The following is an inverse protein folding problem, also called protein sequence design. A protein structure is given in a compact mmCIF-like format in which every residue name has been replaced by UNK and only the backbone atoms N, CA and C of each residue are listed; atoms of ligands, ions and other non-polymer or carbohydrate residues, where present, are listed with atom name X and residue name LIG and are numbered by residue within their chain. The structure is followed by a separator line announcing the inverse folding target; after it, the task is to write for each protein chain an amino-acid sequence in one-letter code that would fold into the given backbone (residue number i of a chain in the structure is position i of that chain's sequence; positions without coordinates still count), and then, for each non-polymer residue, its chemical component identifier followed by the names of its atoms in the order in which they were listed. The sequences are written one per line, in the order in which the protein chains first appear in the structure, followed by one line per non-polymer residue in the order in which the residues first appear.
data_IF_425370855460
#
_entry.id   IF_425370855460
#
_cell.length_a   1.000
_cell.length_b   1.000
_cell.length_c   1.000
_cell.angle_alpha   90.00
_cell.angle_beta   90.00
_cell.angle_gamma   90.00
#
_symmetry.space_group_name_H-M   'P 1'
#
loop_
_entity.id
_entity.type
_entity.pdbx_description
1 polymer ?
#
# COMPACT_ATOMS: atom_id res chain seq x y z
N UNK A 1 -33.01 28.86 -2.52
CA UNK A 1 -32.90 27.76 -3.62
C UNK A 1 -31.93 26.64 -2.62
N UNK A 2 -32.53 25.85 -2.57
CA UNK A 2 -32.29 24.45 -2.18
C UNK A 2 -31.13 23.70 -2.30
N UNK A 3 -30.00 23.22 -1.82
CA UNK A 3 -28.67 22.30 -2.72
C UNK A 3 -29.60 20.82 -2.17
N UNK A 4 -29.71 19.95 -3.50
CA UNK A 4 -30.34 18.60 -3.95
C UNK A 4 -29.19 17.64 -2.91
N UNK A 5 -27.98 18.20 -2.03
CA UNK A 5 -27.18 16.89 -1.68
C UNK A 5 -27.52 17.22 -0.14
N UNK A 6 -27.31 18.54 0.62
CA UNK A 6 -27.81 18.61 2.01
C UNK A 6 -28.88 18.72 2.31
N UNK A 7 -29.98 19.66 1.31
CA UNK A 7 -31.37 19.93 1.54
C UNK A 7 -31.06 20.84 2.15
N UNK A 8 -30.63 22.02 1.98
CA UNK A 8 -29.88 23.10 3.25
C UNK A 8 -29.91 24.31 2.04
N UNK A 9 -30.24 25.70 2.49
CA UNK A 9 -30.46 26.70 1.42
C UNK A 9 -28.84 27.03 1.31
N UNK A 10 -29.08 27.57 0.07
CA UNK A 10 -27.89 28.24 -0.84
C UNK A 10 -27.65 29.75 -0.07
N UNK A 11 -27.06 30.19 0.56
CA UNK A 11 -26.64 31.41 0.45
C UNK A 11 -25.68 32.17 0.15
N UNK A 12 -25.34 33.21 0.40
CA UNK A 12 -24.06 33.87 -0.19
C UNK A 12 -22.83 33.42 0.85
N UNK A 13 -22.89 33.13 1.70
CA UNK A 13 -22.35 32.82 2.45
C UNK A 13 -21.63 31.85 2.68
N UNK A 14 -22.32 30.71 1.63
CA UNK A 14 -21.93 29.08 2.42
C UNK A 14 -21.46 28.77 0.41
N UNK A 15 -21.03 29.58 -0.23
CA UNK A 15 -20.66 29.80 -1.52
C UNK A 15 -21.29 28.86 -2.23
N UNK A 16 -22.18 29.74 -3.51
CA UNK A 16 -22.62 28.89 -4.12
C UNK A 16 -22.04 28.74 -5.26
N UNK A 17 -22.26 27.53 -6.09
CA UNK A 17 -21.57 27.22 -7.05
C UNK A 17 -22.65 26.41 -8.19
N UNK A 18 -22.52 26.98 -9.37
CA UNK A 18 -23.61 26.75 -10.53
C UNK A 18 -22.13 25.33 -11.96
N UNK A 19 -23.28 24.45 -11.55
CA UNK A 19 -22.57 23.82 -13.29
C UNK A 19 -22.83 24.30 -14.37
N UNK A 20 -22.19 23.57 -15.50
CA UNK A 20 -22.69 23.43 -17.18
C UNK A 20 -24.24 23.45 -17.26
N UNK A 21 -25.15 22.59 -16.48
CA UNK A 21 -25.98 22.13 -16.11
C UNK A 21 -27.07 23.16 -16.01
N UNK A 22 -26.43 24.29 -15.20
CA UNK A 22 -27.53 25.42 -14.46
C UNK A 22 -27.81 24.83 -13.03
N UNK A 23 -27.49 23.78 -12.62
CA UNK A 23 -27.61 23.22 -10.79
C UNK A 23 -27.09 23.99 -9.86
N UNK A 24 -27.45 24.81 -9.04
CA UNK A 24 -27.06 25.02 -8.03
C UNK A 24 -27.04 24.46 -6.80
N UNK A 25 -25.34 23.90 -6.30
CA UNK A 25 -24.83 23.70 -5.38
C UNK A 25 -24.25 24.88 -4.24
N UNK A 26 -24.07 23.85 -3.23
CA UNK A 26 -22.77 24.34 -1.59
C UNK A 26 -21.64 23.85 -2.71
N UNK A 27 -20.71 25.02 -2.54
CA UNK A 27 -19.05 24.45 -2.92
C UNK A 27 -18.72 22.68 -2.13
N UNK A 28 -18.55 23.46 -0.91
CA UNK A 28 -18.37 22.08 -0.17
C UNK A 28 -18.86 20.55 -0.56
N UNK A 29 -20.23 21.09 -0.70
CA UNK A 29 -21.33 20.02 -1.32
C UNK A 29 -20.67 19.17 -2.47
N UNK A 30 -20.44 19.82 -3.62
CA UNK A 30 -19.78 19.61 -4.91
C UNK A 30 -18.49 19.08 -5.02
N UNK A 31 -17.71 19.78 -4.15
CA UNK A 31 -16.94 19.24 -4.21
C UNK A 31 -15.96 17.61 -3.52
N UNK A 32 -17.13 17.49 -2.19
CA UNK A 32 -17.35 16.16 -1.55
C UNK A 32 -17.35 15.26 -2.69
N UNK A 33 -19.28 15.67 -3.25
CA UNK A 33 -18.98 14.76 -4.78
C UNK A 33 -18.53 14.09 -5.67
N UNK A 34 -17.91 15.42 -5.89
CA UNK A 34 -16.47 14.49 -7.01
C UNK A 34 -15.58 14.34 -6.50
N UNK A 35 -14.67 14.32 -5.01
CA UNK A 35 -13.92 13.26 -4.46
C UNK A 35 -14.38 11.85 -4.57
N UNK A 36 -15.61 11.85 -4.28
CA UNK A 36 -16.34 10.37 -3.63
C UNK A 36 -16.55 9.81 -5.34
N UNK A 37 -17.01 10.44 -6.21
CA UNK A 37 -17.09 9.85 -7.68
C UNK A 37 -15.48 9.11 -8.47
N UNK A 38 -14.65 10.05 -8.17
CA UNK A 38 -13.11 10.10 -8.10
C UNK A 38 -12.51 8.66 -7.68
N UNK A 39 -12.76 8.46 -6.36
CA UNK A 39 -12.41 7.43 -5.12
C UNK A 39 -12.89 6.17 -6.13
N UNK A 40 -14.35 6.14 -6.48
CA UNK A 40 -14.77 5.41 -7.48
C UNK A 40 -15.12 4.61 -8.84
N UNK A 41 -13.67 5.30 -9.01
CA UNK A 41 -13.53 5.70 -10.48
C UNK A 41 -14.07 5.71 -11.62
N UNK A 42 -15.36 6.55 -11.24
CA UNK A 42 -16.58 6.88 -11.62
C UNK A 42 -15.97 8.59 -12.35
N UNK A 43 -17.03 9.16 -13.73
CA UNK A 43 -16.78 10.59 -14.34
C UNK A 43 -17.92 11.29 -12.98
N UNK A 44 -16.90 12.51 -13.30
CA UNK A 44 -17.80 13.84 -12.20
C UNK A 44 -18.97 14.03 -13.23
N UNK A 45 -19.98 13.92 -12.15
CA UNK A 45 -21.49 13.94 -13.03
C UNK A 45 -22.32 14.75 -11.89
N UNK A 46 -23.34 15.62 -12.62
CA UNK A 46 -24.07 16.05 -11.66
C UNK A 46 -25.03 15.61 -11.23
N UNK A 47 -24.95 15.63 -9.61
CA UNK A 47 -25.77 14.83 -8.44
C UNK A 47 -27.57 14.77 -9.07
N UNK A 48 -27.83 16.19 -9.67
CA UNK A 48 -29.39 16.23 -10.15
C UNK A 48 -29.57 15.46 -11.29
N UNK A 49 -28.48 15.85 -12.78
CA UNK A 49 -29.09 15.69 -13.66
C UNK A 49 -28.37 14.71 -14.60
N UNK A 50 -27.09 14.20 -13.89
CA UNK A 50 -26.01 13.42 -14.64
C UNK A 50 -25.49 13.87 -15.69
N UNK A 51 -25.42 15.14 -16.31
CA UNK A 51 -24.63 15.39 -17.33
C UNK A 51 -23.26 15.73 -16.56
N UNK A 52 -22.31 15.35 -17.49
CA UNK A 52 -21.28 15.31 -17.58
C UNK A 52 -20.32 16.28 -16.61
N UNK A 53 -19.12 16.74 -16.33
CA UNK A 53 -18.82 18.49 -15.60
C UNK A 53 -17.76 18.79 -16.91
N UNK A 54 -18.17 19.74 -17.51
CA UNK A 54 -16.87 19.92 -18.74
C UNK A 54 -15.22 20.30 -17.95
N UNK A 55 -14.65 19.98 -19.30
CA UNK A 55 -12.92 20.47 -18.58
C UNK A 55 -12.25 21.64 -18.08
N UNK A 56 -13.66 22.46 -17.76
CA UNK A 56 -13.35 24.14 -17.20
C UNK A 56 -13.64 23.66 -15.90
N UNK A 57 -14.87 22.78 -15.78
CA UNK A 57 -15.37 22.56 -14.11
C UNK A 57 -14.42 21.76 -13.31
N UNK A 58 -13.59 21.11 -13.92
CA UNK A 58 -12.82 20.06 -13.04
C UNK A 58 -11.82 20.84 -12.14
N UNK A 59 -12.45 20.72 -10.66
CA UNK A 59 -11.65 21.64 -9.70
C UNK A 59 -9.97 21.30 -9.86
N UNK A 60 -9.64 22.29 -9.84
CA UNK A 60 -7.91 22.17 -9.95
C UNK A 60 -7.65 21.05 -9.16
N UNK A 61 -7.10 19.73 -9.39
CA UNK A 61 -6.63 19.11 -8.94
C UNK A 61 -5.46 19.67 -7.82
N UNK A 62 -5.82 20.16 -6.30
CA UNK A 62 -5.62 21.12 -5.53
C UNK A 62 -3.82 19.88 -4.94
N UNK A 63 -2.84 20.92 -5.07
CA UNK A 63 -2.80 21.05 -3.63
C UNK A 63 -3.29 20.68 -2.39
N UNK A 64 -3.12 18.72 -2.17
CA UNK A 64 -3.96 18.24 -1.32
C UNK A 64 -3.11 18.85 -0.18
N UNK A 65 -3.52 19.54 0.98
CA UNK A 65 -3.11 19.88 2.20
C UNK A 65 -2.72 18.54 2.82
N UNK A 66 -1.34 18.54 2.89
CA UNK A 66 -0.52 17.17 3.60
C UNK A 66 -1.16 17.17 5.05
N UNK A 67 -1.47 17.86 5.30
CA UNK A 67 -2.23 17.52 6.95
C UNK A 67 -3.44 17.18 7.11
N UNK A 68 -4.20 16.31 6.13
CA UNK A 68 -5.47 15.53 6.64
C UNK A 68 -4.80 14.64 7.18
N UNK A 69 -5.07 14.36 8.09
CA UNK A 69 -4.57 13.17 9.25
C UNK A 69 -5.07 11.92 8.86
N UNK A 70 -3.96 11.23 8.36
CA UNK A 70 -4.42 9.83 8.12
C UNK A 70 -4.12 8.96 8.95
N UNK A 71 -5.18 9.24 10.05
CA UNK A 71 -5.03 8.27 11.64
C UNK A 71 -6.89 8.06 11.01
N UNK A 72 -7.18 7.09 9.80
CA UNK A 72 -8.31 6.72 9.99
C UNK A 72 -7.43 5.37 9.54
N UNK A 73 -7.79 4.47 10.40
CA UNK A 73 -7.69 3.35 10.12
C UNK A 73 -8.28 1.99 8.86
N UNK A 74 -7.69 2.37 7.79
CA UNK A 74 -7.86 1.89 6.90
C UNK A 74 -7.07 0.11 7.23
N UNK A 75 -7.72 -0.37 8.01
CA UNK A 75 -7.61 -1.96 7.39
C UNK A 75 -8.30 -2.39 6.15
N UNK A 76 -7.95 -1.78 5.17
CA UNK A 76 -8.39 -2.50 3.79
C UNK A 76 -7.73 -3.52 3.50
N UNK A 77 -8.38 -4.49 3.76
CA UNK A 77 -8.09 -5.85 3.03
C UNK A 77 -7.60 -5.92 1.62
N UNK A 78 -6.65 -5.50 1.23
CA UNK A 78 -6.03 -5.89 0.37
C UNK A 78 -6.68 -7.05 -0.98
N UNK A 79 -7.87 -7.36 -0.83
CA UNK A 79 -8.49 -8.15 -1.62
C UNK A 79 -8.32 -7.20 -3.05
N UNK A 80 -7.33 -7.37 -3.69
CA UNK A 80 -7.24 -6.97 -5.23
C UNK A 80 -7.72 -8.19 -5.85
N UNK A 81 -9.09 -8.64 -5.63
CA UNK A 81 -9.47 -9.75 -6.90
C UNK A 81 -8.72 -8.63 -7.76
N UNK A 82 -8.05 -9.13 -8.29
CA UNK A 82 -7.12 -8.94 -9.78
C UNK A 82 -8.56 -9.83 -10.72
N UNK A 83 -9.36 -8.62 -11.43
CA UNK A 83 -10.51 -9.09 -11.99
C UNK A 83 -9.43 -9.40 -13.43
N UNK A 84 -9.41 -10.50 -14.12
CA UNK A 84 -8.10 -11.11 -14.51
C UNK A 84 -8.96 -11.28 -15.89
N UNK A 85 -9.02 -9.66 -16.27
CA UNK A 85 -10.22 -9.95 -17.41
C UNK A 85 -8.60 -9.97 -18.74
N UNK A 86 -8.24 -11.26 -18.69
CA UNK A 86 -7.22 -11.08 -20.09
C UNK A 86 -7.61 -10.83 -21.49
N UNK A 87 -6.61 -9.54 -21.39
CA UNK A 87 -7.48 -8.50 -22.92
C UNK A 87 -7.60 -9.35 -23.75
N UNK A 88 -7.96 -9.89 -24.78
CA UNK A 88 -8.53 -10.65 -26.10
C UNK A 88 -7.57 -10.10 -26.65
N UNK A 89 -6.46 -10.67 -27.06
CA UNK A 89 -5.09 -10.27 -27.68
C UNK A 89 -5.79 -10.05 -29.56
N UNK A 90 -5.06 -8.69 -29.68
CA UNK A 90 -5.96 -7.85 -30.71
C UNK A 90 -5.54 -8.55 -31.82
N UNK A 91 -6.27 -7.89 -32.98
CA UNK A 91 -6.02 -8.53 -34.05
C UNK A 91 -4.47 -8.22 -35.30
N UNK A 92 -3.86 -7.40 -34.24
CA UNK A 92 -2.48 -6.33 -34.22
C UNK A 92 -1.28 -7.69 -33.94
N UNK A 93 -1.94 -8.27 -32.43
CA UNK A 93 -1.34 -9.17 -32.09
C UNK A 93 -0.91 -10.55 -32.15
N UNK A 94 -2.30 -10.60 -33.03
CA UNK A 94 -2.63 -12.37 -33.13
C UNK A 94 -1.65 -12.23 -34.94
N UNK A 95 -1.77 -11.40 -35.52
CA UNK A 95 -0.97 -10.76 -36.88
C UNK A 95 0.77 -10.95 -36.64
N UNK A 96 1.10 -10.00 -35.58
CA UNK A 96 2.33 -10.48 -35.02
C UNK A 96 2.79 -12.13 -34.53
N UNK A 97 2.25 -12.88 -33.95
CA UNK A 97 2.74 -14.07 -33.51
C UNK A 97 2.52 -15.02 -34.83
N UNK A 98 1.53 -14.57 -35.87
CA UNK A 98 1.83 -15.60 -37.05
C UNK A 98 3.11 -15.05 -38.32
N UNK A 99 3.09 -13.53 -37.77
CA UNK A 99 5.00 -13.58 -38.35
C UNK A 99 5.72 -14.09 -37.73
N UNK A 100 5.62 -13.88 -36.53
CA UNK A 100 6.54 -14.75 -35.68
C UNK A 100 6.87 -16.25 -36.13
N UNK A 101 5.55 -16.88 -36.20
CA UNK A 101 5.94 -17.91 -36.45
C UNK A 101 6.10 -18.82 -38.03
N UNK A 102 6.15 -17.72 -38.91
CA UNK A 102 6.61 -17.80 -40.62
C UNK A 102 8.27 -17.27 -40.44
N UNK A 103 8.43 -16.88 -39.72
CA UNK A 103 10.26 -16.92 -39.92
C UNK A 103 10.85 -17.29 -38.79
N UNK A 104 10.21 -18.48 -38.20
CA UNK A 104 10.68 -19.28 -37.44
C UNK A 104 10.92 -20.62 -38.32
N UNK A 105 9.86 -21.05 -39.32
CA UNK A 105 10.35 -21.83 -40.75
C UNK A 105 11.18 -21.51 -41.24
N UNK A 106 11.34 -20.34 -41.91
CA UNK A 106 12.49 -19.83 -42.54
C UNK A 106 14.56 -19.92 -42.21
N UNK A 107 14.22 -20.10 -41.01
CA UNK A 107 15.75 -20.08 -40.19
C UNK A 107 15.93 -21.24 -40.43
N UNK A 108 15.15 -22.51 -40.53
CA UNK A 108 15.18 -23.96 -40.53
C UNK A 108 15.64 -24.41 -41.42
N UNK A 109 15.52 -23.77 -42.64
CA UNK A 109 15.68 -24.24 -44.03
C UNK A 109 17.08 -23.92 -44.64
N UNK A 110 17.52 -22.93 -43.92
CA UNK A 110 18.98 -22.09 -44.23
C UNK A 110 20.33 -22.09 -43.99
N UNK A 111 19.89 -23.01 -42.19
CA UNK A 111 21.27 -23.04 -41.36
C UNK A 111 22.12 -24.53 -41.35
N UNK A 112 23.39 -24.07 -41.13
CA UNK A 112 24.29 -25.69 -40.66
C UNK A 112 23.20 -25.76 -39.78
N UNK A 113 23.77 -27.19 -39.25
CA UNK A 113 23.36 -27.86 -37.51
C UNK A 113 24.52 -26.92 -36.36
N UNK A 114 25.47 -26.44 -37.16
CA UNK A 114 26.35 -25.78 -35.99
C UNK A 114 25.70 -24.25 -35.92
N UNK A 115 25.07 -23.76 -36.79
CA UNK A 115 24.66 -22.27 -36.49
C UNK A 115 23.32 -22.15 -36.06
N UNK A 116 22.98 -23.54 -35.85
CA UNK A 116 21.19 -23.54 -35.07
C UNK A 116 21.62 -23.91 -33.81
N UNK A 117 22.93 -24.66 -33.63
CA UNK A 117 23.29 -24.96 -32.05
C UNK A 117 23.48 -23.46 -31.64
N UNK A 118 24.83 -22.40 -32.60
CA UNK A 118 24.80 -21.38 -31.92
C UNK A 118 23.47 -20.50 -31.75
N UNK A 119 22.72 -20.31 -32.58
CA UNK A 119 21.22 -19.49 -32.26
C UNK A 119 20.75 -20.00 -30.72
N UNK A 120 20.58 -21.27 -30.80
CA UNK A 120 20.03 -21.96 -29.76
C UNK A 120 20.88 -21.29 -28.82
N UNK A 121 22.05 -21.38 -28.47
CA UNK A 121 22.80 -20.74 -27.20
C UNK A 121 22.51 -19.22 -27.28
N UNK A 122 22.47 -18.22 -28.01
CA UNK A 122 22.06 -17.14 -28.11
C UNK A 122 20.71 -16.77 -27.24
N UNK A 123 19.55 -18.08 -27.37
CA UNK A 123 18.18 -17.85 -26.89
C UNK A 123 18.43 -17.98 -25.83
N UNK A 124 19.02 -19.23 -25.04
CA UNK A 124 19.52 -19.26 -23.64
C UNK A 124 19.31 -18.25 -22.87
N UNK A 125 20.84 -18.08 -23.63
CA UNK A 125 21.80 -16.62 -22.67
C UNK A 125 20.83 -15.42 -22.74
N UNK A 126 19.60 -15.11 -23.81
CA UNK A 126 18.83 -13.88 -23.67
C UNK A 126 17.82 -14.44 -22.84
N UNK A 127 17.21 -15.23 -22.77
CA UNK A 127 16.17 -15.87 -21.87
C UNK A 127 16.56 -15.93 -20.23
N UNK A 128 18.31 -16.94 -19.73
CA UNK A 128 18.51 -16.96 -18.41
C UNK A 128 18.68 -15.07 -18.50
N UNK A 129 19.23 -13.61 -19.06
CA UNK A 129 19.08 -12.77 -19.28
C UNK A 129 18.25 -12.18 -18.10
N UNK A 130 17.18 -12.37 -19.02
CA UNK A 130 15.76 -11.83 -18.87
C UNK A 130 15.11 -12.44 -17.58
N UNK A 131 15.68 -13.64 -17.08
CA UNK A 131 15.21 -14.33 -15.67
C UNK A 131 16.36 -13.27 -14.34
N UNK A 132 17.37 -13.12 -15.08
CA UNK A 132 18.51 -12.85 -13.92
C UNK A 132 17.66 -11.11 -13.61
N UNK A 133 17.33 -10.54 -14.72
CA UNK A 133 16.70 -9.19 -14.99
C UNK A 133 15.40 -9.26 -14.04
N UNK A 134 14.33 -10.17 -14.07
CA UNK A 134 13.08 -10.21 -13.29
C UNK A 134 13.57 -10.12 -12.01
N UNK A 135 14.87 -10.99 -11.67
CA UNK A 135 14.78 -11.32 -10.28
C UNK A 135 15.56 -10.26 -9.51
N UNK A 136 15.91 -9.23 -10.04
CA UNK A 136 16.66 -8.03 -9.46
C UNK A 136 15.94 -6.84 -9.83
N UNK A 137 14.87 -7.12 -10.17
CA UNK A 137 13.53 -6.15 -10.47
C UNK A 137 12.96 -6.35 -9.10
N UNK A 138 12.15 -7.55 -8.98
CA UNK A 138 11.80 -7.98 -7.64
C UNK A 138 12.33 -7.85 -6.44
N UNK A 139 14.11 -7.90 -6.25
CA UNK A 139 14.14 -8.05 -5.03
C UNK A 139 14.55 -6.10 -5.01
N UNK A 140 14.65 -5.26 -6.02
CA UNK A 140 14.63 -3.62 -6.03
C UNK A 140 13.46 -3.38 -5.77
N UNK A 141 12.51 -3.89 -5.99
CA UNK A 141 10.79 -3.29 -5.72
C UNK A 141 10.51 -3.64 -4.59
N UNK A 142 11.11 -4.93 -3.74
CA UNK A 142 11.03 -5.55 -2.02
C UNK A 142 11.77 -4.18 -1.60
N UNK A 143 12.63 -4.15 -1.73
CA UNK A 143 14.03 -3.10 -1.15
C UNK A 143 13.09 -1.92 -0.73
N UNK A 144 12.85 -1.28 -2.49
CA UNK A 144 12.02 0.23 -1.83
C UNK A 144 10.85 -0.01 -1.58
N UNK A 145 9.98 -0.76 -1.75
CA UNK A 145 8.72 -0.77 -0.69
C UNK A 145 9.09 -0.76 0.76
N UNK A 146 10.44 -1.59 1.89
CA UNK A 146 10.77 -1.74 2.68
C UNK A 146 10.73 -0.45 2.59
N UNK A 147 12.07 0.62 2.39
CA UNK A 147 12.58 1.84 2.79
C UNK A 147 10.81 2.62 2.63
N UNK A 148 10.07 2.50 1.53
CA UNK A 148 8.96 3.51 1.90
C UNK A 148 8.14 3.29 2.76
N UNK A 149 7.81 2.16 3.51
CA UNK A 149 7.18 1.85 4.77
C UNK A 149 8.30 2.20 6.10
N UNK A 150 9.81 1.97 6.03
CA UNK A 150 10.24 2.86 6.79
C UNK A 150 10.24 4.39 7.21
N UNK A 151 10.17 5.07 6.27
CA UNK A 151 9.95 6.43 6.27
C UNK A 151 9.09 6.91 6.35
N UNK A 152 8.05 6.17 5.79
CA UNK A 152 6.48 7.04 6.59
C UNK A 152 6.68 6.56 8.24
N UNK A 153 7.06 5.74 8.63
CA UNK A 153 7.29 5.08 9.75
C UNK A 153 8.28 6.08 10.95
N UNK A 154 9.42 7.00 10.26
CA UNK A 154 9.70 7.81 10.62
C UNK A 154 9.20 8.76 10.74
N UNK A 155 8.56 9.44 9.63
CA UNK A 155 8.22 10.58 9.78
C UNK A 155 6.73 10.60 10.47
N UNK A 156 5.64 9.50 10.64
CA UNK A 156 4.87 9.51 12.16
C UNK A 156 5.67 9.79 12.86
N UNK A 157 6.67 9.09 13.50
CA UNK A 157 7.57 9.32 14.77
C UNK A 157 8.20 10.82 15.31
N UNK A 158 8.14 11.47 13.86
CA UNK A 158 8.82 12.99 13.82
C UNK A 158 7.32 13.97 14.33
N UNK A 159 6.02 13.52 13.37
CA UNK A 159 4.68 14.14 14.01
C UNK A 159 4.35 14.12 15.75
N UNK A 160 4.77 12.91 15.49
CA UNK A 160 4.30 12.26 17.33
C UNK A 160 5.66 13.31 18.59
N UNK A 161 6.96 13.32 17.96
CA UNK A 161 7.67 14.32 18.73
C UNK A 161 7.49 15.66 18.78
N UNK A 162 6.61 16.21 17.79
CA UNK A 162 6.21 17.69 17.14
C UNK A 162 5.23 17.97 18.24
N UNK A 163 4.58 16.63 18.41
CA UNK A 163 3.08 17.12 19.32
C UNK A 163 3.80 16.74 20.97
N UNK A 164 4.34 15.97 21.37
CA UNK A 164 5.11 15.95 22.69
C UNK A 164 5.55 17.52 23.15
N UNK A 165 6.24 18.06 22.23
CA UNK A 165 7.18 19.15 22.36
C UNK A 165 6.46 20.18 22.63
N UNK A 166 4.95 20.37 21.78
CA UNK A 166 4.14 21.20 21.58
C UNK A 166 2.97 21.30 23.25
N UNK A 167 2.84 20.08 23.68
CA UNK A 167 2.20 19.73 24.58
C UNK A 167 3.11 19.83 25.73
N UNK A 168 4.23 19.76 25.77
CA UNK A 168 5.10 20.09 26.88
C UNK A 168 5.07 21.82 27.19
N UNK A 169 5.49 22.51 26.35
CA UNK A 169 4.98 24.07 26.33
C UNK A 169 3.71 24.00 26.94
N UNK A 170 2.76 23.70 26.21
CA UNK A 170 1.49 24.23 26.65
C UNK A 170 1.54 23.57 28.46
N UNK A 171 1.37 22.50 28.88
CA UNK A 171 1.72 21.94 30.29
C UNK A 171 2.40 22.89 31.29
N UNK A 172 3.91 23.56 30.84
CA UNK A 172 4.37 24.34 31.47
C UNK A 172 3.63 25.65 31.82
N UNK A 173 3.32 26.50 30.28
CA UNK A 173 2.88 27.76 30.32
C UNK A 173 1.27 27.93 30.99
N UNK A 174 0.41 26.97 30.73
CA UNK A 174 -0.77 27.45 31.28
C UNK A 174 -0.89 26.35 32.08
N UNK A 175 -0.93 25.63 33.01
CA UNK A 175 -0.80 25.13 34.05
C UNK A 175 -0.44 25.27 35.07
N UNK A 176 1.06 25.67 35.46
CA UNK A 176 1.70 26.44 35.99
C UNK A 176 2.40 24.94 36.96
N UNK A 177 2.39 24.01 36.40
CA UNK A 177 3.17 22.30 36.79
C UNK A 177 4.37 22.45 37.04
N UNK A 178 4.97 22.10 38.06
CA UNK A 178 6.42 22.32 38.09
C UNK A 178 7.18 21.24 36.95
N UNK A 179 8.49 21.53 36.75
CA UNK A 179 9.46 20.53 35.91
C UNK A 179 9.66 19.12 36.35
N UNK A 180 9.30 18.45 37.51
CA UNK A 180 9.00 17.32 38.28
C UNK A 180 7.84 16.66 37.89
N UNK A 181 6.40 17.73 37.84
CA UNK A 181 5.42 16.90 37.52
C UNK A 181 5.26 17.04 36.17
N UNK A 182 5.87 17.78 35.67
CA UNK A 182 5.77 17.34 34.02
C UNK A 182 6.26 16.32 33.35
N UNK A 183 7.56 15.42 34.14
CA UNK A 183 8.15 14.90 33.79
C UNK A 183 7.60 13.92 34.70
N UNK A 184 6.72 13.54 35.76
CA UNK A 184 6.43 12.36 35.86
C UNK A 184 4.99 11.93 35.17
N UNK A 185 4.42 13.01 34.96
CA UNK A 185 3.08 13.01 33.82
C UNK A 185 3.91 12.56 32.44
N UNK A 186 5.12 12.44 32.27
CA UNK A 186 5.66 11.86 30.88
C UNK A 186 5.80 10.42 30.60
N UNK A 187 6.26 10.53 31.90
CA UNK A 187 6.99 9.04 32.60
C UNK A 187 5.83 8.07 32.37
N UNK A 188 4.22 8.41 32.70
CA UNK A 188 3.30 7.60 33.27
C UNK A 188 2.65 7.61 31.52
N UNK A 189 3.08 8.42 30.88
CA UNK A 189 2.60 8.86 29.39
C UNK A 189 3.01 7.69 28.45
N UNK A 190 4.24 7.48 28.79
CA UNK A 190 5.22 6.85 28.05
C UNK A 190 5.25 5.22 28.44
N UNK A 191 5.37 5.11 29.45
CA UNK A 191 4.34 3.64 29.73
C UNK A 191 3.43 3.17 29.92
N UNK A 192 2.48 4.23 29.44
CA UNK A 192 0.97 3.36 29.35
C UNK A 192 1.24 3.24 27.20
N UNK A 193 1.97 4.09 26.58
CA UNK A 193 2.22 3.16 25.20
C UNK A 193 2.72 2.32 25.20
N UNK A 194 3.99 1.99 25.82
CA UNK A 194 4.92 0.80 26.47
C UNK A 194 3.97 -0.43 26.47
N UNK A 195 3.15 -0.64 27.14
CA UNK A 195 2.23 -1.65 27.83
C UNK A 195 1.32 -2.30 26.76
N UNK A 196 0.86 -0.77 25.82
CA UNK A 196 0.23 -0.84 24.68
C UNK A 196 0.87 -1.85 23.57
N UNK A 197 1.84 -0.79 23.62
CA UNK A 197 2.62 -1.91 22.57
C UNK A 197 3.22 -3.46 22.60
N UNK A 198 3.37 -3.66 23.72
CA UNK A 198 4.03 -5.14 24.38
C UNK A 198 2.72 -5.76 24.24
N UNK A 199 1.60 -5.52 24.66
CA UNK A 199 0.36 -6.32 23.87
C UNK A 199 0.03 -6.26 22.35
N UNK A 200 0.59 -5.34 21.64
CA UNK A 200 0.57 -5.67 20.50
C UNK A 200 1.49 -7.16 19.38
N UNK A 201 2.62 -6.62 19.98
CA UNK A 201 3.72 -7.34 19.82
C UNK A 201 3.15 -9.00 20.50
N UNK A 202 2.73 -9.38 21.93
CA UNK A 202 2.21 -10.57 22.19
C UNK A 202 1.33 -11.24 21.36
N UNK A 203 0.11 -10.26 21.17
CA UNK A 203 -1.21 -10.90 19.92
C UNK A 203 -0.51 -10.91 18.46
N UNK A 204 0.71 -10.41 18.21
CA UNK A 204 1.21 -10.85 16.82
C UNK A 204 2.05 -12.34 17.14
N UNK A 205 2.52 -12.50 17.66
CA UNK A 205 3.96 -13.38 18.20
C UNK A 205 2.65 -14.76 18.35
N UNK A 206 1.42 -14.44 19.31
CA UNK A 206 0.49 -15.44 19.86
C UNK A 206 0.37 -15.83 18.44
N UNK A 207 -0.09 -14.79 17.48
CA UNK A 207 -0.70 -15.37 16.29
C UNK A 207 0.30 -16.09 15.16
N UNK A 208 1.06 -15.96 15.01
CA UNK A 208 2.38 -16.64 14.34
C UNK A 208 2.69 -18.11 14.85
N UNK A 209 2.03 -18.21 16.25
CA UNK A 209 2.30 -19.75 17.10
C UNK A 209 1.10 -20.63 16.12
N UNK A 210 0.32 -19.63 15.97
CA UNK A 210 -0.91 -20.68 15.93
C UNK A 210 -1.34 -21.09 14.44
N UNK A 211 -0.82 -20.00 13.45
CA UNK A 211 -0.19 -20.72 11.93
C UNK A 211 0.49 -21.80 11.74
N UNK A 212 1.61 -21.66 12.36
CA UNK A 212 2.30 -22.74 12.77
C UNK A 212 2.16 -23.98 13.00
N UNK A 213 1.17 -24.50 13.44
CA UNK A 213 0.16 -25.25 14.02
C UNK A 213 -0.40 -26.22 12.72
N UNK A 214 -0.49 -25.67 11.61
CA UNK A 214 -1.59 -26.10 10.43
C UNK A 214 -0.84 -26.59 9.30
N UNK A 215 0.13 -27.14 9.23
CA UNK A 215 1.21 -27.50 8.41
C UNK A 215 1.48 -28.76 8.79
N UNK A 216 1.38 -30.06 8.24
CA UNK A 216 2.34 -31.06 8.72
C UNK A 216 3.50 -30.95 7.56
N UNK A 217 4.52 -30.04 8.34
CA UNK A 217 5.88 -29.79 7.56
C UNK A 217 7.00 -28.69 8.33
N UNK A 218 6.81 -28.42 9.05
CA UNK A 218 7.57 -27.11 9.37
C UNK A 218 8.70 -27.73 9.69
N UNK A 219 10.14 -27.37 9.70
CA UNK A 219 11.52 -27.54 9.97
C UNK A 219 11.97 -27.55 11.49
N UNK A 220 12.09 -28.51 12.24
CA UNK A 220 12.17 -28.56 13.24
C UNK A 220 14.12 -28.09 13.62
N UNK A 221 13.96 -27.67 14.98
CA UNK A 221 15.13 -27.05 15.04
C UNK A 221 16.22 -28.67 15.37
N UNK A 222 17.05 -28.53 14.39
CA UNK A 222 17.97 -29.32 14.40
C UNK A 222 19.47 -29.49 14.92
N UNK A 223 19.39 -29.83 15.69
CA UNK A 223 21.56 -30.02 16.04
C UNK A 223 21.90 -31.39 15.35
N UNK A 224 23.35 -31.28 15.35
CA UNK A 224 24.16 -32.38 15.24
C UNK A 224 24.71 -32.55 16.49
N UNK A 225 24.34 -34.16 16.45
CA UNK A 225 25.10 -34.59 17.67
C UNK A 225 26.60 -34.92 17.53
N UNK A 226 27.37 -35.16 18.85
CA UNK A 226 29.18 -35.15 18.37
C UNK A 226 29.36 -36.67 17.66
N UNK A 227 28.50 -37.09 16.72
CA UNK A 227 28.81 -38.08 16.31
C UNK A 227 28.50 -37.53 14.42
N UNK A 228 27.89 -36.34 14.19
CA UNK A 228 27.53 -36.03 12.98
C UNK A 228 26.34 -35.96 12.29
N UNK A 229 25.23 -36.98 13.46
CA UNK A 229 24.07 -36.93 13.28
C UNK A 229 23.15 -36.07 13.26
N UNK A 230 22.20 -35.86 12.35
CA UNK A 230 21.11 -34.72 12.82
C UNK A 230 20.23 -34.83 13.63
N UNK A 231 19.59 -34.40 15.08
CA UNK A 231 18.95 -35.11 15.99
C UNK A 231 17.85 -33.47 16.16
N UNK A 232 16.32 -33.65 15.77
CA UNK A 232 15.21 -33.08 16.25
C UNK A 232 15.25 -32.69 17.97
N UNK A 233 15.64 -31.14 18.07
CA UNK A 233 15.54 -31.01 19.40
C UNK A 233 14.45 -30.82 19.79
N UNK A 234 13.81 -31.13 20.79
CA UNK A 234 12.55 -30.85 21.45
C UNK A 234 12.87 -30.10 22.84
N UNK A 235 12.46 -28.92 22.56
CA UNK A 235 12.41 -27.98 23.01
C UNK A 235 11.59 -28.32 24.60
N UNK A 236 11.59 -29.00 25.55
CA UNK A 236 10.96 -29.10 26.82
C UNK A 236 10.11 -27.62 27.60
N UNK A 237 9.40 -26.86 27.28
CA UNK A 237 9.23 -25.87 27.42
C UNK A 237 9.01 -25.30 29.43
N UNK A 238 9.12 -26.01 29.93
CA UNK A 238 9.54 -26.51 31.46
C UNK A 238 10.51 -25.95 31.67
N UNK A 239 11.75 -26.69 31.59
CA UNK A 239 12.94 -26.71 31.93
C UNK A 239 13.99 -25.42 31.37
N UNK A 240 13.54 -24.94 30.04
CA UNK A 240 14.59 -24.38 29.65
C UNK A 240 14.40 -22.60 30.01
N UNK A 241 13.78 -21.89 30.97
CA UNK A 241 14.00 -20.70 31.45
C UNK A 241 14.38 -20.83 32.55
N UNK A 242 15.64 -19.64 32.50
CA UNK A 242 16.27 -19.34 33.55
C UNK A 242 15.45 -17.89 34.40
#
# INVERSE_FOLDING_TARGET
MECSICYSEITSATGKVELSCSHPFHYSCLTTWFDKQKMQGSHENCPLCRHESNEFEKLPAGIYDENRNEDEDDDDDDDDEDDDWEEMPTNAELAAQERASGKFQRIKNTRSPEEMQLYAASLIKACWRGYQDRLLYDNLHSVKYAITRATKAIDRSKKNLLYAVAQKKFLLSTIGMSRIEVKNYAVRKIQKYWWSYIKVIRKQNYSIHQSSLGYPGLPGIWRKDNSGNWEKVIMNPEEDLP
#
